data_IF_472499776361
#
_entry.id   IF_472499776361
#
_cell.length_a   1.000
_cell.length_b   1.000
_cell.length_c   1.000
_cell.angle_alpha   90.00
_cell.angle_beta   90.00
_cell.angle_gamma   90.00
#
_symmetry.space_group_name_H-M   'P 1'
#
loop_
_entity.id
_entity.type
_entity.pdbx_description
1 polymer ?
#
# COMPACT_ATOMS: atom_id res chain seq x y z
N UNK A 1 -12.61 -0.28 4.61
CA UNK A 1 -12.30 0.27 6.22
C UNK A 1 -10.71 -0.51 6.31
N UNK A 2 -10.05 0.39 7.42
CA UNK A 2 -8.19 -0.12 7.68
C UNK A 2 -8.12 -0.68 9.04
N UNK A 3 -9.04 -0.95 9.91
CA UNK A 3 -9.14 -1.33 11.66
C UNK A 3 -8.00 -0.02 11.85
N UNK A 4 -8.30 1.49 11.47
CA UNK A 4 -7.57 2.16 12.37
C UNK A 4 -5.63 1.55 12.66
N UNK A 5 -5.43 1.05 12.20
CA UNK A 5 -4.12 0.57 11.72
C UNK A 5 -3.03 1.39 11.13
N UNK A 6 -2.37 1.78 11.46
CA UNK A 6 -1.28 3.12 10.52
C UNK A 6 -0.35 2.37 10.42
N UNK A 7 -0.27 1.90 8.57
CA UNK A 7 0.53 1.54 7.58
C UNK A 7 1.72 2.05 7.55
N UNK A 8 3.23 1.08 7.17
CA UNK A 8 3.99 1.71 6.70
C UNK A 8 4.76 0.80 5.84
N UNK A 9 5.77 1.54 4.66
CA UNK A 9 6.87 0.69 3.63
C UNK A 9 6.22 0.64 2.32
N UNK A 10 6.75 0.20 1.42
CA UNK A 10 5.86 0.37 -0.45
C UNK A 10 5.00 -1.03 -0.88
N UNK A 11 4.04 -0.71 -1.03
CA UNK A 11 3.25 -1.29 -0.73
C UNK A 11 2.78 -1.52 -2.27
N UNK A 12 2.74 -2.88 -3.39
CA UNK A 12 2.80 -3.96 -2.58
C UNK A 12 4.50 -4.42 -3.59
N UNK A 13 5.35 -3.68 -3.77
CA UNK A 13 6.57 -3.42 -4.43
C UNK A 13 7.76 -4.55 -3.89
N UNK A 14 7.65 -4.15 -2.09
CA UNK A 14 8.99 -4.82 -1.50
C UNK A 14 7.84 -5.85 -0.80
N UNK A 15 9.02 -6.91 -0.16
CA UNK A 15 7.62 -8.45 0.43
C UNK A 15 7.38 -8.13 1.72
N UNK A 16 6.90 -7.06 2.49
CA UNK A 16 7.24 -6.68 3.60
C UNK A 16 6.73 -4.59 4.17
N UNK A 17 5.77 -4.54 4.84
CA UNK A 17 5.66 -3.11 5.24
C UNK A 17 5.48 -3.84 6.72
N UNK A 18 5.19 -2.46 7.74
CA UNK A 18 5.12 -2.37 8.64
C UNK A 18 3.97 -1.43 9.50
N UNK A 19 3.51 -2.08 10.87
CA UNK A 19 2.52 -1.28 11.83
C UNK A 19 3.51 -0.31 12.76
N UNK A 20 2.76 0.80 12.18
CA UNK A 20 3.27 1.92 13.80
C UNK A 20 2.51 2.21 15.16
N UNK A 21 1.05 1.75 14.72
CA UNK A 21 0.34 1.39 15.92
C UNK A 21 0.32 0.01 16.27
N UNK A 22 -0.09 -0.34 17.39
CA UNK A 22 -0.23 -1.53 18.18
C UNK A 22 -1.11 -2.39 17.46
N UNK A 23 -0.79 -3.67 17.12
CA UNK A 23 -1.45 -4.57 16.65
C UNK A 23 -1.44 -5.90 17.12
N UNK A 24 -2.81 -7.11 16.65
CA UNK A 24 -2.59 -7.93 17.53
C UNK A 24 -1.71 -9.11 16.32
N UNK A 25 -1.00 -9.94 16.62
CA UNK A 25 -0.30 -10.70 15.69
C UNK A 25 -0.88 -11.64 15.32
N UNK A 26 -0.82 -11.77 13.51
CA UNK A 26 -1.72 -12.62 12.70
C UNK A 26 -3.19 -11.64 12.85
N UNK A 27 -3.44 -10.72 12.76
CA UNK A 27 -4.41 -9.91 13.03
C UNK A 27 -4.69 -9.47 10.68
N UNK A 28 -5.56 -9.63 10.82
CA UNK A 28 -5.82 -9.19 9.18
C UNK A 28 -5.64 -7.75 8.87
N UNK A 29 -5.21 -7.09 7.78
CA UNK A 29 -5.12 -5.60 7.61
C UNK A 29 -5.43 -5.47 6.33
N UNK A 30 -6.23 -4.17 5.99
CA UNK A 30 -6.74 -4.05 5.04
C UNK A 30 -6.71 -2.18 4.53
N UNK A 31 -6.60 -1.96 3.30
CA UNK A 31 -6.25 -0.89 3.03
C UNK A 31 -7.38 -0.90 1.50
N UNK A 32 -7.77 0.50 1.69
CA UNK A 32 -9.05 0.56 0.29
C UNK A 32 -10.03 -0.44 0.11
N UNK A 33 -10.27 -0.98 1.17
CA UNK A 33 -11.09 -2.38 1.37
C UNK A 33 -11.00 -3.87 1.20
N UNK A 34 -9.59 -3.81 0.68
CA UNK A 34 -8.71 -5.01 0.09
C UNK A 34 -7.75 -5.27 1.32
N UNK A 35 -7.48 -6.24 1.61
CA UNK A 35 -6.87 -7.08 2.93
C UNK A 35 -5.45 -7.37 2.05
N UNK A 36 -4.60 -6.27 2.74
CA UNK A 36 -3.22 -6.34 2.22
C UNK A 36 -2.13 -7.20 3.02
N UNK A 37 -2.07 -7.36 4.09
CA UNK A 37 -1.81 -8.59 4.74
C UNK A 37 -2.05 -9.23 6.36
N UNK A 38 -1.40 -9.94 6.79
CA UNK A 38 -1.76 -9.91 8.32
C UNK A 38 -0.33 -9.27 9.31
N UNK A 39 -0.40 -9.32 10.08
CA UNK A 39 0.97 -8.50 10.90
C UNK A 39 1.25 -9.51 11.72
N UNK A 40 2.79 -9.60 11.66
CA UNK A 40 3.98 -10.18 12.56
C UNK A 40 4.85 -9.39 13.12
N UNK A 41 3.77 -9.59 14.77
CA UNK A 41 4.71 -8.97 15.48
C UNK A 41 4.56 -7.23 15.03
N UNK A 42 5.51 -6.45 14.51
CA UNK A 42 5.56 -5.13 14.25
C UNK A 42 5.62 -5.08 12.04
N UNK A 43 5.88 -6.18 11.88
CA UNK A 43 6.02 -6.21 10.71
C UNK A 43 4.92 -7.22 9.64
N UNK A 44 4.45 -6.68 8.10
CA UNK A 44 3.12 -6.90 7.59
C UNK A 44 3.96 -7.74 6.45
N UNK A 45 3.86 -8.92 6.10
CA UNK A 45 4.04 -9.77 4.86
C UNK A 45 3.05 -9.12 4.17
N UNK A 46 3.26 -8.63 2.99
CA UNK A 46 2.11 -8.14 1.81
C UNK A 46 1.51 -9.26 1.24
N UNK A 47 0.21 -9.91 1.59
CA UNK A 47 -0.48 -10.73 1.07
C UNK A 47 -0.20 -10.25 -1.23
N UNK A 48 -0.88 -10.88 -1.65
CA UNK A 48 -1.08 -10.60 -3.39
C UNK A 48 -1.67 -9.73 -3.89
N UNK A 49 -1.30 -8.19 -4.18
CA UNK A 49 -2.29 -7.71 -4.64
C UNK A 49 -1.27 -6.72 -5.91
N UNK A 50 -2.59 -5.92 -6.53
CA UNK A 50 -2.09 -5.02 -7.37
C UNK A 50 -2.41 -3.81 -7.11
N UNK A 51 -1.96 -2.76 -7.13
CA UNK A 51 -2.36 -1.65 -7.10
C UNK A 51 -2.35 -0.80 -8.10
N UNK A 52 -3.58 -0.12 -8.40
CA UNK A 52 -4.01 0.42 -9.63
C UNK A 52 -3.90 1.80 -9.59
N UNK A 53 -3.69 2.62 -10.68
CA UNK A 53 -4.12 3.77 -10.58
C UNK A 53 -5.01 4.33 -11.93
N UNK A 54 -6.84 4.75 -11.83
CA UNK A 54 -7.69 4.54 -12.97
C UNK A 54 -7.38 3.23 -13.88
N UNK A 55 -7.28 2.38 -12.80
CA UNK A 55 -7.53 0.64 -13.37
C UNK A 55 -6.57 0.37 -14.17
N UNK A 56 -4.98 1.23 -13.96
CA UNK A 56 -3.81 0.24 -14.74
C UNK A 56 -2.92 0.24 -13.52
N UNK A 57 -2.34 -0.33 -13.51
CA UNK A 57 -1.40 -1.52 -12.67
C UNK A 57 -0.01 -0.10 -12.43
N UNK A 58 0.31 0.08 -11.05
CA UNK A 58 1.33 0.63 -11.03
C UNK A 58 2.14 -0.14 -10.10
N UNK A 59 3.63 0.42 -10.01
CA UNK A 59 4.66 -0.35 -9.12
C UNK A 59 4.03 -0.16 -7.65
N UNK A 60 3.46 0.53 -6.96
CA UNK A 60 2.62 0.62 -5.68
C UNK A 60 2.64 1.99 -5.23
N UNK A 61 2.59 2.39 -3.92
CA UNK A 61 2.23 3.10 -2.85
C UNK A 61 3.76 3.35 -2.27
N UNK A 62 4.06 4.73 -1.83
CA UNK A 62 5.35 4.74 -0.67
C UNK A 62 4.15 4.76 0.34
N UNK A 63 4.05 4.52 1.48
CA UNK A 63 3.35 4.91 2.69
C UNK A 63 4.83 5.11 3.61
N UNK A 64 4.33 6.39 4.45
CA UNK A 64 4.85 7.06 5.67
C UNK A 64 4.75 8.14 6.60
N UNK A 65 5.00 7.72 7.43
CA UNK A 65 4.70 8.61 8.73
C UNK A 65 5.14 10.01 8.19
N UNK A 66 4.59 11.17 8.22
CA UNK A 66 5.17 12.70 8.12
C UNK A 66 4.76 13.23 9.27
N UNK A 67 5.32 14.36 9.89
CA UNK A 67 5.28 15.60 10.57
C UNK A 67 5.00 17.09 10.36
N UNK A 68 4.88 16.84 8.85
CA UNK A 68 4.84 18.09 8.08
C UNK A 68 3.25 17.79 6.68
N UNK A 69 3.02 18.81 5.92
CA UNK A 69 2.47 18.17 5.42
C UNK A 69 2.22 16.73 4.44
N UNK A 70 1.53 15.86 4.44
CA UNK A 70 1.46 14.39 4.17
C UNK A 70 0.22 14.34 3.23
N UNK A 71 0.75 13.17 2.78
CA UNK A 71 0.18 12.53 1.48
C UNK A 71 0.62 10.97 0.68
N UNK A 72 -0.35 10.45 -0.03
CA UNK A 72 0.17 9.35 -0.34
C UNK A 72 0.90 9.16 -1.47
N UNK A 73 2.30 8.83 -1.70
CA UNK A 73 3.46 8.91 -2.84
C UNK A 73 2.80 7.64 -3.83
N UNK A 74 2.48 7.74 -4.84
CA UNK A 74 2.20 7.27 -5.97
C UNK A 74 3.31 6.30 -6.31
N UNK A 75 4.01 5.34 -6.71
CA UNK A 75 5.68 4.87 -7.18
C UNK A 75 5.03 4.40 -8.38
N UNK A 76 4.72 5.41 -9.79
CA UNK A 76 4.45 5.25 -11.18
C UNK A 76 5.59 5.63 -12.25
N UNK A 77 6.60 4.73 -12.24
CA UNK A 77 7.66 5.67 -13.49
C UNK A 77 7.08 5.73 -14.52
N UNK A 78 7.41 6.87 -15.01
CA UNK A 78 6.98 6.98 -16.60
C UNK A 78 5.80 7.68 -16.61
N UNK A 79 4.72 7.71 -15.26
CA UNK A 79 3.14 8.57 -15.77
C UNK A 79 3.38 9.84 -16.27
N UNK A 80 2.03 10.09 -17.09
CA UNK A 80 2.03 11.30 -17.38
C UNK A 80 1.00 12.36 -16.62
N UNK A 81 0.79 11.98 -15.57
CA UNK A 81 0.43 12.45 -14.17
C UNK A 81 0.85 14.16 -14.18
N UNK A 82 -0.31 15.64 -14.04
CA UNK A 82 0.02 16.98 -13.92
C UNK A 82 -0.44 17.25 -12.42
N UNK A 83 -0.48 18.44 -12.19
CA UNK A 83 -0.68 19.16 -10.69
C UNK A 83 -2.03 19.33 -10.88
N UNK A 84 -3.15 19.06 -10.26
CA UNK A 84 -4.74 19.38 -10.71
C UNK A 84 -5.00 17.79 -11.13
N UNK A 85 -4.41 17.11 -11.50
CA UNK A 85 -5.06 15.57 -12.10
C UNK A 85 -5.73 15.19 -10.88
N UNK A 86 -7.26 14.71 -10.90
CA UNK A 86 -7.86 13.74 -9.96
C UNK A 86 -7.55 12.53 -10.50
N UNK A 87 -7.15 11.35 -9.62
CA UNK A 87 -6.99 10.46 -10.11
C UNK A 87 -7.93 9.29 -9.20
N UNK A 88 -8.17 8.31 -9.34
CA UNK A 88 -8.68 7.17 -8.69
C UNK A 88 -7.57 6.11 -8.11
N UNK A 89 -7.60 5.22 -6.86
CA UNK A 89 -6.37 4.57 -6.95
C UNK A 89 -7.26 3.29 -6.13
N UNK A 90 -7.02 2.08 -6.44
CA UNK A 90 -7.19 0.60 -6.17
C UNK A 90 -5.71 -0.12 -5.87
N UNK A 91 -6.84 -0.66 -4.96
CA UNK A 91 -6.04 -2.47 -4.48
C UNK A 91 -6.90 -3.87 -5.17
N UNK A 92 -6.58 -4.78 -5.68
CA UNK A 92 -6.93 -5.40 -5.90
C UNK A 92 -5.97 -6.50 -6.03
N UNK A 93 -7.03 -8.21 -5.55
CA UNK A 93 -6.02 -9.16 -5.26
C UNK A 93 -5.50 -9.86 -6.82
N UNK A 94 -4.13 -10.10 -7.06
CA UNK A 94 -3.21 -10.79 -7.87
C UNK A 94 -3.14 -11.52 -7.62
N UNK A 95 -2.15 -12.84 -8.59
CA UNK A 95 -2.00 -13.68 -8.80
C UNK A 95 -0.24 -13.73 -9.18
N UNK A 96 0.01 -12.85 -9.60
CA UNK A 96 1.37 -11.97 -9.82
C UNK A 96 1.47 -10.66 -9.97
N UNK A 97 1.69 -10.26 -8.63
CA UNK A 97 1.86 -8.60 -8.28
C UNK A 97 3.37 -8.22 -8.53
N UNK A 98 3.48 -7.12 -9.12
CA UNK A 98 5.02 -6.61 -9.32
C UNK A 98 5.65 -7.17 -7.80
N UNK A 99 7.09 -7.38 -7.75
CA UNK A 99 7.91 -7.42 -6.68
C UNK A 99 9.53 -6.98 -7.15
N UNK A 100 9.78 -6.02 -6.13
CA UNK A 100 11.27 -5.42 -6.50
C UNK A 100 12.34 -5.88 -5.32
N UNK A 101 12.97 -6.64 -6.04
CA UNK A 101 13.74 -7.83 -4.82
C UNK A 101 14.74 -6.79 -3.93
#
# INVERSE_FOLDING_TARGET
RDEGVVLDGGLAHYGFGGALSPVEDGQSLSLLGERVGRAAGRDVPWADFDVLVDGVQITGLSLFASRVDFGSKLVCPGHGFATGDEVSVEIRPSADPIRLD
#
